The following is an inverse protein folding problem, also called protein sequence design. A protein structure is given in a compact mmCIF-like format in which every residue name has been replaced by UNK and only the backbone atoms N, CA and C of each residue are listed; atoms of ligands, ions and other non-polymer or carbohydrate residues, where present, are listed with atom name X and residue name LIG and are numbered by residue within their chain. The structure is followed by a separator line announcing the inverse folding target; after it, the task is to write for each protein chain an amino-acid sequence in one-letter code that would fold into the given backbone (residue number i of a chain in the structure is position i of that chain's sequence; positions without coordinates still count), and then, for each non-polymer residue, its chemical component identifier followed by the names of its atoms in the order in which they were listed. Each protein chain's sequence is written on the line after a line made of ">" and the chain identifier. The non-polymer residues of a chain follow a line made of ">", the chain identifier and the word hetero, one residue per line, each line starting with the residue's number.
data_IF_357078956416
#
_entry.id   IF_357078956416
#
_cell.length_a   1.000
_cell.length_b   1.000
_cell.length_c   1.000
_cell.angle_alpha   90.00
_cell.angle_beta   90.00
_cell.angle_gamma   90.00
#
_symmetry.space_group_name_H-M   'P 1'
#
loop_
_entity.id
_entity.type
_entity.pdbx_description
1 polymer ?
#
# COMPACT_ATOMS: atom_id res chain seq x y z
N UNK A 1 -28.70 59.73 -68.94
CA UNK A 1 -27.17 60.35 -68.51
C UNK A 1 -26.95 60.71 -67.76
N UNK A 2 -26.79 61.03 -66.46
CA UNK A 2 -25.12 61.64 -65.90
C UNK A 2 -24.66 60.95 -65.11
N UNK A 3 -23.47 60.85 -65.34
CA UNK A 3 -22.47 60.25 -63.65
C UNK A 3 -22.24 61.40 -63.09
N UNK A 4 -21.84 60.55 -61.70
CA UNK A 4 -20.98 61.52 -60.59
C UNK A 4 -20.03 60.30 -59.83
N UNK A 5 -18.73 60.66 -60.51
CA UNK A 5 -17.17 59.70 -60.28
C UNK A 5 -17.00 60.17 -58.32
N UNK A 6 -16.70 58.97 -57.90
CA UNK A 6 -15.23 59.61 -57.57
C UNK A 6 -15.29 60.14 -55.72
N UNK A 7 -14.77 58.86 -54.68
CA UNK A 7 -14.32 58.91 -53.57
C UNK A 7 -13.67 57.90 -53.05
N UNK A 8 -12.70 57.03 -52.99
CA UNK A 8 -11.97 56.35 -52.80
C UNK A 8 -11.14 56.23 -51.48
N UNK A 9 -11.48 55.40 -50.13
CA UNK A 9 -10.25 55.49 -49.28
C UNK A 9 -10.12 56.32 -47.91
N UNK A 10 -10.57 56.48 -46.94
CA UNK A 10 -9.87 56.81 -46.00
C UNK A 10 -10.52 56.06 -44.71
N UNK A 11 -10.05 54.80 -44.78
CA UNK A 11 -10.42 54.09 -43.32
C UNK A 11 -9.20 54.77 -42.72
N UNK A 12 -9.60 55.61 -41.36
CA UNK A 12 -8.93 56.23 -39.78
C UNK A 12 -9.94 55.24 -38.88
N UNK A 13 -8.77 54.56 -38.32
CA UNK A 13 -9.00 53.71 -37.08
C UNK A 13 -9.60 54.89 -35.92
N UNK A 14 -10.86 53.84 -35.66
CA UNK A 14 -11.44 54.82 -34.61
C UNK A 14 -10.92 54.40 -33.00
N UNK A 15 -10.43 55.35 -32.59
CA UNK A 15 -9.77 55.32 -31.20
C UNK A 15 -11.26 55.35 -29.81
N UNK A 16 -11.67 53.98 -29.84
CA UNK A 16 -12.71 53.71 -28.64
C UNK A 16 -11.63 54.13 -27.51
N UNK A 17 -12.26 55.40 -26.82
CA UNK A 17 -11.84 55.90 -25.62
C UNK A 17 -12.66 55.00 -23.83
N UNK A 18 -11.54 54.94 -23.57
CA UNK A 18 -11.78 53.96 -22.40
C UNK A 18 -12.66 54.39 -21.18
N UNK A 19 -13.46 53.69 -20.68
CA UNK A 19 -14.25 53.68 -19.94
C UNK A 19 -14.35 52.43 -19.27
N UNK A 20 -13.47 52.45 -18.19
CA UNK A 20 -13.43 52.02 -16.60
C UNK A 20 -14.10 50.59 -15.80
N UNK A 21 -13.91 49.91 -16.77
CA UNK A 21 -13.66 48.29 -15.63
C UNK A 21 -13.43 48.60 -14.59
N UNK A 22 -13.91 49.40 -13.46
CA UNK A 22 -13.60 49.79 -12.32
C UNK A 22 -14.07 48.48 -11.70
N UNK A 23 -13.48 46.90 -11.77
CA UNK A 23 -13.31 45.77 -11.22
C UNK A 23 -12.71 46.14 -9.64
N UNK A 24 -13.97 46.00 -8.67
CA UNK A 24 -13.89 45.27 -7.14
C UNK A 24 -12.19 44.50 -6.78
N UNK A 25 -11.58 43.83 -7.73
CA UNK A 25 -10.39 43.36 -7.73
C UNK A 25 -8.97 44.65 -7.26
N UNK A 26 -9.10 45.83 -7.49
CA UNK A 26 -8.28 46.41 -7.71
C UNK A 26 -8.09 47.26 -6.01
N UNK A 27 -8.89 46.90 -4.89
CA UNK A 27 -8.88 47.96 -4.14
C UNK A 27 -8.31 47.26 -2.90
N UNK A 28 -7.82 45.93 -3.17
CA UNK A 28 -7.63 45.40 -1.97
C UNK A 28 -6.21 44.87 -2.18
N UNK A 29 -5.17 45.17 -3.37
CA UNK A 29 -4.14 44.68 -3.61
C UNK A 29 -3.26 45.71 -4.04
N UNK A 30 -2.08 46.91 -3.35
CA UNK A 30 -1.74 47.96 -4.14
C UNK A 30 -0.29 47.57 -4.25
N UNK A 31 -0.02 48.47 -5.68
CA UNK A 31 1.09 48.28 -6.57
C UNK A 31 2.21 47.76 -6.13
N UNK A 32 2.41 46.75 -5.88
CA UNK A 32 4.29 46.47 -5.06
C UNK A 32 5.22 46.56 -6.66
N UNK A 33 5.66 47.84 -6.72
CA UNK A 33 6.88 48.02 -7.47
C UNK A 33 7.68 46.83 -7.48
N UNK A 34 8.14 46.68 -9.17
CA UNK A 34 8.90 45.30 -9.66
C UNK A 34 10.87 45.94 -9.32
N UNK A 35 11.17 45.30 -8.32
CA UNK A 35 12.42 45.15 -8.09
C UNK A 35 13.12 44.48 -6.61
N UNK A 36 13.28 43.42 -7.04
CA UNK A 36 13.88 42.50 -6.44
C UNK A 36 13.06 41.13 -6.32
N UNK A 37 13.54 40.28 -7.79
CA UNK A 37 13.16 38.90 -7.72
C UNK A 37 13.79 38.29 -6.65
N UNK A 38 13.32 37.75 -5.64
CA UNK A 38 14.06 36.94 -4.27
C UNK A 38 14.39 35.43 -5.08
N UNK A 39 15.48 35.56 -5.48
CA UNK A 39 16.90 34.49 -5.83
C UNK A 39 16.85 33.75 -4.60
N UNK A 40 17.01 32.78 -5.67
CA UNK A 40 17.65 31.31 -5.21
C UNK A 40 18.35 31.29 -3.58
N UNK A 41 18.78 32.40 -3.00
CA UNK A 41 19.14 32.75 -1.69
C UNK A 41 17.86 32.24 -0.92
N UNK A 42 16.63 32.80 -1.12
CA UNK A 42 15.37 32.77 -0.46
C UNK A 42 14.87 31.09 -0.62
N UNK A 43 15.04 30.36 -1.38
CA UNK A 43 14.80 29.31 -1.72
C UNK A 43 15.89 28.18 -0.84
N UNK A 44 16.73 28.29 -0.83
CA UNK A 44 18.09 28.01 -0.41
C UNK A 44 17.94 27.70 1.46
N UNK A 45 17.51 28.84 1.86
CA UNK A 45 17.31 29.00 3.44
C UNK A 45 16.08 28.53 3.43
N UNK A 46 14.81 28.52 2.80
CA UNK A 46 13.56 27.88 3.23
C UNK A 46 13.76 26.12 2.83
N UNK A 47 14.60 25.52 2.41
CA UNK A 47 15.27 24.23 2.09
C UNK A 47 15.83 24.01 3.54
N UNK A 48 17.12 24.55 4.22
CA UNK A 48 17.54 24.43 5.07
C UNK A 48 16.70 24.16 6.05
N UNK A 49 15.65 25.53 6.57
CA UNK A 49 15.25 25.65 7.50
C UNK A 49 13.85 24.32 7.59
N UNK A 50 13.53 23.73 5.94
CA UNK A 50 12.41 22.36 5.97
C UNK A 50 13.65 21.22 6.18
N UNK A 51 14.74 21.27 5.74
CA UNK A 51 15.58 20.13 6.44
C UNK A 51 16.11 20.15 8.01
N UNK A 52 15.75 21.51 8.35
CA UNK A 52 15.97 21.42 10.00
C UNK A 52 14.72 20.65 10.82
N UNK A 53 13.73 20.93 10.12
CA UNK A 53 11.99 20.56 10.13
C UNK A 53 12.23 19.17 10.74
N UNK A 54 12.61 18.05 8.93
CA UNK A 54 12.87 17.11 8.91
C UNK A 54 13.95 16.21 10.15
N UNK A 55 15.07 16.58 10.30
CA UNK A 55 16.49 16.31 11.14
C UNK A 55 15.63 16.06 12.84
N UNK A 56 14.91 17.14 13.23
CA UNK A 56 14.38 17.07 14.26
C UNK A 56 13.22 16.04 14.43
N UNK A 57 11.98 16.16 13.49
CA UNK A 57 11.38 15.29 12.91
C UNK A 57 11.75 13.86 13.35
N UNK A 58 12.75 13.37 12.91
CA UNK A 58 13.72 12.55 12.85
C UNK A 58 13.86 12.26 14.19
N UNK A 59 15.03 12.81 14.84
CA UNK A 59 15.57 12.65 16.19
C UNK A 59 14.24 12.55 17.05
N UNK A 60 13.09 13.06 16.72
CA UNK A 60 12.52 12.73 18.03
C UNK A 60 11.96 11.41 18.01
N UNK A 61 11.69 11.05 17.16
CA UNK A 61 11.22 9.41 16.79
C UNK A 61 11.86 8.37 16.74
N UNK A 62 13.22 8.21 16.55
CA UNK A 62 14.38 7.47 17.09
C UNK A 62 14.61 6.82 18.06
N UNK A 63 14.36 7.48 19.59
CA UNK A 63 13.94 7.31 20.68
C UNK A 63 13.25 5.86 21.17
N UNK A 64 13.41 5.02 20.98
CA UNK A 64 11.86 4.27 21.58
C UNK A 64 11.37 4.47 22.66
N UNK A 65 11.85 5.17 23.64
CA UNK A 65 11.12 5.49 25.19
C UNK A 65 10.51 6.64 25.11
N UNK A 66 10.61 7.13 24.12
CA UNK A 66 9.25 8.39 23.29
C UNK A 66 8.14 8.18 22.40
N UNK A 67 7.91 6.56 21.85
CA UNK A 67 7.10 6.10 20.65
C UNK A 67 5.89 6.33 21.68
N UNK A 68 4.66 7.09 20.95
CA UNK A 68 3.75 6.55 21.23
C UNK A 68 3.23 7.80 22.55
N UNK A 69 4.28 8.15 23.38
CA UNK A 69 3.36 9.23 23.83
C UNK A 69 2.53 11.25 23.54
N UNK A 70 1.83 10.77 23.43
CA UNK A 70 1.20 11.99 23.18
C UNK A 70 1.82 13.41 23.17
N UNK A 71 2.70 14.00 24.15
CA UNK A 71 3.67 14.52 24.72
C UNK A 71 4.80 14.82 22.94
N UNK A 72 5.11 13.73 22.12
CA UNK A 72 6.00 13.78 21.44
C UNK A 72 5.15 13.92 20.01
N UNK A 73 3.68 12.87 20.12
CA UNK A 73 3.10 13.23 18.42
C UNK A 73 2.14 14.45 18.29
N UNK A 74 1.89 15.10 19.15
CA UNK A 74 1.41 16.35 18.93
C UNK A 74 2.41 17.62 18.48
N UNK A 75 3.44 17.72 19.06
CA UNK A 75 4.63 18.64 18.12
C UNK A 75 5.31 17.89 16.81
N UNK A 76 5.07 17.27 16.35
CA UNK A 76 5.47 16.12 15.68
C UNK A 76 4.17 16.06 14.18
N UNK A 77 3.04 16.01 14.74
CA UNK A 77 1.49 16.53 13.70
C UNK A 77 1.80 18.36 13.42
N UNK A 78 2.53 18.68 14.36
CA UNK A 78 2.10 20.39 14.06
C UNK A 78 3.42 20.73 12.65
N UNK A 79 4.59 20.07 13.22
CA UNK A 79 5.82 20.29 12.71
C UNK A 79 5.50 19.76 10.76
N UNK A 80 4.87 18.27 10.64
CA UNK A 80 4.12 18.15 9.51
C UNK A 80 3.50 18.98 8.86
N UNK A 81 2.41 19.46 9.36
CA UNK A 81 1.45 20.57 8.81
C UNK A 81 2.14 21.35 8.67
N UNK A 82 3.14 22.37 9.36
CA UNK A 82 3.88 23.57 8.81
C UNK A 82 4.65 23.04 7.16
N UNK A 83 5.29 22.09 7.33
CA UNK A 83 6.03 22.06 6.84
C UNK A 83 6.02 21.41 5.36
N UNK A 84 4.39 20.57 5.16
CA UNK A 84 3.31 20.45 4.12
C UNK A 84 3.15 21.64 3.11
N UNK A 85 2.64 22.81 4.07
CA UNK A 85 2.15 24.06 3.64
C UNK A 85 3.14 24.90 2.96
N UNK A 86 4.49 24.79 3.87
CA UNK A 86 6.10 25.70 3.44
C UNK A 86 6.25 24.94 1.77
N UNK A 87 6.44 23.64 1.89
CA UNK A 87 6.31 22.92 0.42
C UNK A 87 5.36 23.13 -0.60
N UNK A 88 4.62 23.01 -0.37
CA UNK A 88 3.13 23.41 -1.62
C UNK A 88 3.73 24.89 -1.82
N UNK A 89 3.33 25.55 -0.65
CA UNK A 89 3.30 27.43 -1.00
C UNK A 89 4.87 27.62 -1.88
N UNK A 90 5.70 27.28 -1.56
CA UNK A 90 7.37 27.85 -1.98
C UNK A 90 8.02 26.73 -3.33
N UNK A 91 7.76 25.67 -2.94
CA UNK A 91 8.59 24.88 -3.65
C UNK A 91 7.82 24.14 -4.95
N UNK A 92 5.86 24.20 -4.53
CA UNK A 92 4.97 23.81 -5.85
C UNK A 92 4.55 25.08 -6.26
N UNK A 93 5.25 26.49 -6.08
CA UNK A 93 5.49 27.45 -6.62
C UNK A 93 3.96 28.18 -6.42
N UNK A 94 3.03 27.46 -5.92
CA UNK A 94 1.95 28.04 -5.47
C UNK A 94 1.25 28.80 -5.00
N UNK A 95 2.57 29.93 -3.94
CA UNK A 95 2.34 30.94 -3.87
C UNK A 95 2.70 32.31 -5.11
N UNK A 96 3.25 32.13 -6.10
CA UNK A 96 3.97 32.76 -6.93
C UNK A 96 2.96 32.87 -7.99
N UNK A 97 1.85 31.91 -7.82
CA UNK A 97 1.48 31.28 -9.66
C UNK A 97 -0.13 32.00 -9.58
N UNK A 98 -0.97 31.99 -10.61
CA UNK A 98 -2.83 32.05 -10.45
C UNK A 98 -3.01 31.91 -8.96
N UNK A 99 -4.40 32.55 -8.94
CA UNK A 99 -4.92 32.44 -7.65
C UNK A 99 -6.44 31.11 -7.48
N UNK A 100 -6.38 31.05 -8.86
CA UNK A 100 -7.23 30.27 -9.59
C UNK A 100 -6.04 28.63 -8.87
N UNK A 101 -5.18 28.38 -8.98
CA UNK A 101 -4.19 27.18 -8.71
C UNK A 101 -3.99 26.94 -7.39
N UNK A 102 -3.94 27.94 -6.65
CA UNK A 102 -4.18 28.03 -4.94
C UNK A 102 -5.51 27.31 -4.78
N UNK A 103 -6.45 27.84 -4.96
CA UNK A 103 -8.25 27.25 -4.75
C UNK A 103 -8.50 26.21 -5.55
N UNK A 104 -7.91 25.67 -7.17
CA UNK A 104 -8.28 23.68 -6.91
C UNK A 104 -7.46 23.16 -6.09
N UNK A 105 -5.92 23.74 -5.81
CA UNK A 105 -5.41 22.59 -4.91
C UNK A 105 -5.99 22.62 -3.24
N UNK A 106 -6.58 23.56 -2.50
CA UNK A 106 -7.29 23.95 -1.76
C UNK A 106 -8.41 23.14 -1.61
N UNK A 107 -9.31 22.99 -2.84
CA UNK A 107 -10.82 22.73 -2.93
C UNK A 107 -10.01 20.69 -2.98
N UNK A 108 -9.45 20.15 -3.64
CA UNK A 108 -8.66 18.89 -3.45
C UNK A 108 -8.50 18.36 -2.56
N UNK A 109 -7.70 19.22 -1.73
CA UNK A 109 -7.28 18.68 0.10
C UNK A 109 -8.62 18.94 0.62
N UNK A 110 -10.06 19.78 0.67
CA UNK A 110 -10.60 19.81 1.19
C UNK A 110 -11.56 18.33 1.02
N UNK A 111 -11.40 18.22 -0.34
CA UNK A 111 -12.12 16.90 -0.83
C UNK A 111 -11.68 16.02 -0.64
N UNK A 112 -10.24 15.98 -0.25
CA UNK A 112 -10.01 14.69 0.07
C UNK A 112 -9.79 14.43 1.87
N UNK A 113 -9.83 15.51 2.80
CA UNK A 113 -10.05 15.20 3.94
C UNK A 113 -11.78 15.14 3.86
N UNK A 114 -12.39 15.56 3.37
CA UNK A 114 -13.78 15.27 3.53
C UNK A 114 -14.00 13.32 3.46
N UNK A 115 -13.50 12.90 1.94
CA UNK A 115 -13.31 11.90 2.19
C UNK A 115 -12.71 10.67 2.37
N UNK A 116 -12.29 11.39 2.99
CA UNK A 116 -10.81 10.84 4.44
C UNK A 116 -11.60 10.43 5.67
N UNK A 117 -12.51 11.65 6.20
CA UNK A 117 -13.19 11.39 7.07
C UNK A 117 -14.70 10.70 7.09
N UNK A 118 -15.34 10.95 5.67
CA UNK A 118 -16.25 10.35 5.49
C UNK A 118 -16.04 8.77 5.85
N UNK A 119 -14.97 8.21 5.09
CA UNK A 119 -14.57 6.47 5.12
C UNK A 119 -14.49 6.53 6.25
N UNK A 120 -13.46 7.62 7.54
CA UNK A 120 -13.50 6.80 9.09
C UNK A 120 -14.25 6.87 9.58
N UNK A 121 -15.52 7.83 9.40
CA UNK A 121 -17.09 7.91 9.77
C UNK A 121 -17.74 6.62 9.30
N UNK A 122 -18.11 6.31 7.94
CA UNK A 122 -18.28 5.00 7.42
C UNK A 122 -17.91 3.78 8.32
N UNK A 123 -16.60 3.39 8.53
CA UNK A 123 -16.15 2.42 8.85
C UNK A 123 -15.97 2.26 10.58
N UNK A 124 -16.51 3.64 11.37
CA UNK A 124 -16.59 3.94 12.60
C UNK A 124 -17.92 3.66 12.93
N UNK A 125 -19.28 4.00 11.85
CA UNK A 125 -20.37 3.83 12.34
C UNK A 125 -21.10 2.20 11.86
N UNK A 126 -20.26 1.93 10.70
CA UNK A 126 -20.56 0.83 10.55
C UNK A 126 -18.96 -0.26 10.93
N UNK A 127 -19.64 -0.33 12.01
CA UNK A 127 -18.90 -1.42 13.04
C UNK A 127 -19.20 -2.83 12.32
N UNK A 128 -17.95 -3.08 11.31
CA UNK A 128 -17.59 -4.62 10.69
C UNK A 128 -16.64 -4.99 11.82
N UNK A 129 -17.03 -5.43 13.19
CA UNK A 129 -16.14 -5.88 14.14
C UNK A 129 -15.62 -7.10 13.76
N UNK A 130 -14.99 -7.63 12.74
CA UNK A 130 -14.11 -8.95 12.57
C UNK A 130 -14.08 -9.77 14.42
N UNK A 131 -13.91 -9.37 15.05
CA UNK A 131 -13.87 -9.56 16.56
C UNK A 131 -15.32 -10.27 16.65
N UNK A 132 -16.36 -9.71 16.19
CA UNK A 132 -17.72 -10.10 16.80
C UNK A 132 -18.42 -11.28 15.87
N UNK A 133 -17.74 -11.53 14.74
CA UNK A 133 -17.76 -12.66 14.22
C UNK A 133 -16.67 -14.27 14.21
N UNK A 134 -15.64 -13.16 15.12
CA UNK A 134 -14.55 -14.11 15.78
C UNK A 134 -15.04 -14.42 17.24
N UNK A 135 -15.64 -14.05 18.17
CA UNK A 135 -16.12 -13.95 18.96
C UNK A 135 -16.74 -15.73 19.72
N UNK A 136 -17.59 -16.19 18.64
CA UNK A 136 -18.60 -17.18 18.94
C UNK A 136 -17.48 -18.43 18.75
N UNK A 137 -16.37 -18.31 17.90
CA UNK A 137 -15.29 -18.91 17.80
C UNK A 137 -14.06 -19.09 18.69
N UNK A 138 -13.97 -18.28 19.24
CA UNK A 138 -12.61 -18.03 20.37
C UNK A 138 -12.44 -19.12 21.40
N UNK A 139 -11.33 -20.10 21.57
CA UNK A 139 -11.11 -21.37 21.90
C UNK A 139 -10.68 -20.38 23.02
N UNK A 140 -10.77 -20.44 24.42
CA UNK A 140 -9.90 -19.64 25.50
C UNK A 140 -8.72 -20.55 25.64
N UNK A 141 -7.61 -19.47 25.43
CA UNK A 141 -6.25 -19.73 25.82
C UNK A 141 -6.20 -20.05 27.43
N UNK A 142 -6.30 -21.24 27.92
CA UNK A 142 -5.88 -21.39 29.39
C UNK A 142 -4.31 -21.23 29.54
N UNK A 143 -4.27 -20.02 30.33
CA UNK A 143 -3.20 -19.73 30.92
C UNK A 143 -2.93 -20.97 31.81
N UNK A 144 -2.42 -22.40 31.45
CA UNK A 144 -1.58 -23.00 32.61
C UNK A 144 -0.60 -22.05 33.38
N UNK A 145 -0.85 -21.89 34.84
CA UNK A 145 0.05 -21.23 35.71
C UNK A 145 1.64 -21.76 35.12
N UNK A 146 2.63 -20.93 35.31
CA UNK A 146 3.79 -21.11 35.03
C UNK A 146 4.21 -21.75 36.32
N UNK A 147 4.42 -23.22 36.14
CA UNK A 147 5.65 -23.64 36.99
C UNK A 147 6.65 -23.74 36.09
N UNK A 148 7.52 -23.58 37.23
CA UNK A 148 8.84 -23.05 37.15
C UNK A 148 9.97 -23.99 36.03
N UNK A 149 9.47 -23.82 34.38
CA UNK A 149 10.06 -24.62 33.76
C UNK A 149 11.93 -24.41 33.69
N UNK A 150 12.68 -25.48 34.79
CA UNK A 150 13.87 -25.63 34.84
C UNK A 150 14.81 -25.34 33.67
N UNK A 151 15.77 -23.91 33.92
CA UNK A 151 16.70 -24.09 32.86
C UNK A 151 17.36 -25.02 32.44
N UNK A 152 17.09 -25.75 31.39
CA UNK A 152 18.20 -26.96 30.52
C UNK A 152 18.32 -26.01 30.00
N UNK A 153 19.94 -25.52 30.34
CA UNK A 153 21.22 -24.63 29.63
C UNK A 153 20.87 -25.59 28.43
N UNK A 154 20.85 -24.83 27.07
CA UNK A 154 21.03 -26.11 25.85
C UNK A 154 22.81 -25.36 25.62
N UNK A 155 23.59 -26.42 25.61
CA UNK A 155 24.83 -26.65 25.13
C UNK A 155 24.68 -25.38 23.81
N UNK A 156 25.85 -24.09 23.86
CA UNK A 156 26.40 -23.48 22.99
C UNK A 156 26.67 -24.53 22.04
N UNK A 157 26.31 -24.24 20.55
CA UNK A 157 27.05 -25.31 19.26
C UNK A 157 28.46 -24.92 19.56
N UNK A 158 29.39 -25.99 19.33
CA UNK A 158 30.43 -25.93 19.06
C UNK A 158 30.62 -25.65 17.82
N UNK A 159 31.85 -25.27 17.29
CA UNK A 159 32.16 -25.00 15.90
C UNK A 159 31.63 -24.57 14.75
N UNK A 160 31.71 -23.06 14.47
CA UNK A 160 31.33 -22.96 13.14
C UNK A 160 31.98 -23.51 12.06
N UNK A 161 31.04 -23.91 10.66
CA UNK A 161 31.14 -24.39 9.95
C UNK A 161 31.90 -23.69 8.93
N UNK A 162 32.79 -23.68 7.89
CA UNK A 162 33.28 -23.19 6.99
C UNK A 162 32.21 -22.94 6.05
N UNK A 163 32.12 -22.28 4.98
CA UNK A 163 31.66 -22.35 3.80
C UNK A 163 30.85 -23.37 3.14
N UNK A 164 29.58 -23.56 3.81
CA UNK A 164 28.54 -24.70 3.32
C UNK A 164 28.10 -24.48 1.85
N UNK A 165 27.77 -25.45 0.57
CA UNK A 165 27.35 -25.37 -0.16
C UNK A 165 25.58 -24.95 -0.15
N UNK A 166 25.37 -23.42 -1.40
CA UNK A 166 24.20 -23.29 -1.57
C UNK A 166 23.12 -24.64 -1.31
N UNK A 167 23.33 -26.26 -1.07
CA UNK A 167 22.24 -27.18 -1.23
C UNK A 167 21.79 -27.35 -0.09
N UNK A 168 22.61 -26.81 1.04
CA UNK A 168 22.12 -27.18 2.56
C UNK A 168 21.56 -26.30 3.22
N UNK A 169 20.91 -25.31 2.74
CA UNK A 169 20.19 -23.79 3.90
C UNK A 169 18.71 -24.58 3.76
N UNK A 170 18.54 -25.10 4.78
CA UNK A 170 16.65 -25.02 5.19
C UNK A 170 16.62 -23.97 5.77
N UNK A 171 15.49 -23.17 5.13
CA UNK A 171 14.88 -21.89 5.92
C UNK A 171 14.12 -21.83 7.07
N UNK A 172 14.53 -20.64 8.12
CA UNK A 172 13.86 -20.61 9.18
C UNK A 172 12.63 -20.56 8.87
N UNK A 173 11.95 -20.91 10.51
CA UNK A 173 10.44 -20.68 10.82
C UNK A 173 9.81 -19.35 10.43
N UNK A 174 8.88 -18.87 10.08
CA UNK A 174 8.12 -18.03 10.61
C UNK A 174 7.24 -17.99 12.00
N UNK A 175 7.57 -17.08 12.68
CA UNK A 175 6.93 -16.28 14.06
C UNK A 175 5.37 -16.31 13.60
N UNK A 176 4.30 -16.96 14.35
CA UNK A 176 2.91 -17.23 13.84
C UNK A 176 2.68 -18.22 15.05
N UNK A 177 2.01 -18.43 16.31
CA UNK A 177 1.88 -19.63 17.15
C UNK A 177 0.57 -20.45 16.32
N UNK A 178 0.50 -21.16 14.99
CA UNK A 178 -0.03 -22.21 14.39
C UNK A 178 1.50 -23.13 14.43
N UNK A 179 1.29 -24.21 15.57
CA UNK A 179 2.21 -25.44 14.88
C UNK A 179 1.53 -25.96 13.56
N UNK A 180 2.64 -25.62 12.55
CA UNK A 180 2.36 -26.78 11.80
C UNK A 180 2.05 -27.78 11.81
N UNK A 181 0.93 -28.47 11.33
CA UNK A 181 0.43 -30.40 11.48
C UNK A 181 1.47 -31.14 10.81
N UNK A 182 1.86 -30.68 9.86
CA UNK A 182 2.58 -31.21 8.21
C UNK A 182 4.06 -30.44 8.09
N UNK A 183 5.18 -30.71 7.13
CA UNK A 183 5.81 -30.29 6.41
C UNK A 183 5.09 -29.56 5.49
N UNK A 184 4.44 -29.43 4.65
CA UNK A 184 3.58 -29.04 3.72
C UNK A 184 3.27 -27.34 4.22
N UNK A 185 2.33 -28.26 5.57
CA UNK A 185 1.84 -26.63 6.18
C UNK A 185 2.72 -26.07 6.52
N UNK A 186 3.58 -26.32 6.54
CA UNK A 186 4.89 -25.43 7.48
C UNK A 186 5.29 -24.56 5.93
N UNK A 187 5.63 -24.83 5.00
CA UNK A 187 5.87 -24.01 3.52
C UNK A 187 4.84 -23.68 3.11
N UNK A 188 3.37 -23.71 3.70
CA UNK A 188 2.50 -23.22 3.10
C UNK A 188 2.15 -21.67 3.69
N UNK A 189 2.39 -22.07 5.30
CA UNK A 189 2.58 -21.01 6.07
C UNK A 189 3.74 -19.60 6.30
N UNK A 190 4.79 -20.34 5.22
CA UNK A 190 6.01 -20.04 5.45
C UNK A 190 6.53 -19.58 4.04
N UNK A 191 7.82 -20.29 3.96
CA UNK A 191 8.93 -20.00 2.78
C UNK A 191 8.05 -20.29 1.46
N UNK A 192 7.23 -20.95 0.81
CA UNK A 192 6.32 -20.52 -0.28
C UNK A 192 4.98 -19.83 -0.14
N UNK A 193 5.01 -18.83 0.84
CA UNK A 193 4.39 -18.01 0.64
C UNK A 193 2.66 -17.84 0.52
N UNK A 194 2.22 -19.14 0.60
CA UNK A 194 1.01 -18.93 -0.35
C UNK A 194 -0.70 -18.72 0.57
N UNK A 195 0.02 -18.53 2.00
CA UNK A 195 -0.88 -18.10 3.44
C UNK A 195 -1.11 -16.53 2.94
N UNK A 196 0.15 -16.00 2.48
CA UNK A 196 -0.72 -14.31 1.75
C UNK A 196 -1.72 -14.47 1.16
N UNK A 197 -1.76 -15.06 -0.13
CA UNK A 197 -2.71 -15.28 -0.93
C UNK A 197 -4.02 -15.90 -1.04
N UNK A 198 -3.92 -17.05 -0.45
CA UNK A 198 -5.03 -18.69 -0.12
C UNK A 198 -5.18 -17.98 1.22
N UNK A 199 -6.76 -18.78 1.63
CA UNK A 199 -7.48 -19.02 2.02
C UNK A 199 -7.13 -20.50 2.55
N UNK A 200 -7.71 -20.87 4.28
CA UNK A 200 -7.41 -22.18 4.61
C UNK A 200 -7.65 -21.66 6.04
N UNK A 201 -9.38 -22.49 5.96
CA UNK A 201 -9.99 -22.02 7.32
C UNK A 201 -8.78 -22.67 8.32
N UNK A 202 -8.59 -21.53 9.41
CA UNK A 202 -8.10 -21.95 10.71
C UNK A 202 -6.17 -22.07 10.60
N UNK A 203 -5.96 -21.67 9.02
CA UNK A 203 -4.70 -21.95 9.14
C UNK A 203 -4.18 -20.37 8.11
N UNK A 204 -4.89 -19.86 7.21
CA UNK A 204 -4.78 -18.84 6.97
C UNK A 204 -5.49 -17.80 6.48
N UNK A 205 -5.36 -16.67 6.10
CA UNK A 205 -6.73 -15.66 5.85
C UNK A 205 -6.50 -15.19 4.61
N UNK A 206 -5.56 -15.11 3.27
CA UNK A 206 -5.32 -14.73 1.70
C UNK A 206 -6.95 -14.60 1.27
N UNK A 207 -6.72 -13.21 0.64
CA UNK A 207 -7.61 -12.96 -0.20
C UNK A 207 -7.74 -12.75 -1.46
N UNK A 208 -6.69 -12.99 -2.16
CA UNK A 208 -5.87 -12.48 -3.89
C UNK A 208 -5.86 -13.93 -4.49
N UNK A 209 -5.81 -14.99 -4.23
CA UNK A 209 -6.16 -16.19 -4.18
C UNK A 209 -7.65 -16.83 -4.19
N UNK A 210 -8.24 -18.01 -4.71
CA UNK A 210 -9.08 -18.68 -4.48
C UNK A 210 -8.38 -19.45 -2.99
N UNK A 211 -10.11 -19.57 -2.09
CA UNK A 211 -10.01 -20.02 -0.98
C UNK A 211 -9.86 -21.86 -1.20
N UNK A 212 -9.25 -22.66 -0.67
CA UNK A 212 -8.24 -24.21 -0.68
C UNK A 212 -8.87 -24.54 0.38
N UNK A 213 -10.01 -24.74 0.99
CA UNK A 213 -10.76 -25.17 1.39
C UNK A 213 -11.65 -26.43 0.50
N UNK A 214 -10.97 -27.72 0.95
CA UNK A 214 -12.11 -28.40 0.04
C UNK A 214 -10.98 -28.94 -1.32
N UNK A 215 -10.01 -28.01 -1.79
CA UNK A 215 -9.30 -28.03 -2.71
C UNK A 215 -9.20 -29.39 -3.37
N UNK A 216 -8.65 -30.56 -2.37
CA UNK A 216 -8.32 -31.66 -3.12
C UNK A 216 -9.89 -32.77 -3.58
N UNK A 217 -10.77 -32.29 -3.27
CA UNK A 217 -12.12 -33.15 -4.01
C UNK A 217 -12.07 -31.72 -5.36
N UNK A 218 -11.75 -30.59 -4.98
CA UNK A 218 -12.49 -29.68 -6.82
C UNK A 218 -11.10 -30.37 -7.45
N UNK A 219 -10.08 -30.35 -7.35
CA UNK A 219 -9.01 -30.20 -8.14
C UNK A 219 -9.25 -31.62 -9.19
N UNK A 220 -9.56 -32.54 -8.51
CA UNK A 220 -9.85 -34.11 -9.37
C UNK A 220 -10.76 -33.82 -10.50
N UNK A 221 -11.84 -32.92 -10.47
CA UNK A 221 -12.63 -32.32 -11.46
C UNK A 221 -12.59 -31.48 -12.28
N UNK A 222 -11.56 -30.66 -12.40
CA UNK A 222 -11.55 -29.52 -13.08
C UNK A 222 -10.87 -29.55 -14.30
N UNK A 223 -9.92 -30.80 -14.99
CA UNK A 223 -9.67 -31.16 -16.27
C UNK A 223 -9.97 -32.64 -16.20
N UNK A 224 -10.78 -33.28 -17.15
CA UNK A 224 -11.16 -34.13 -17.50
C UNK A 224 -9.85 -35.52 -18.03
N UNK A 225 -9.89 -36.38 -16.87
CA UNK A 225 -8.78 -37.11 -17.06
C UNK A 225 -7.26 -36.45 -16.31
N UNK A 226 -7.07 -35.58 -15.20
CA UNK A 226 -6.39 -35.38 -14.77
C UNK A 226 -6.74 -35.55 -12.90
N UNK A 227 -5.82 -36.56 -12.06
CA UNK A 227 -6.06 -36.49 -11.11
C UNK A 227 -5.74 -35.66 -10.29
N UNK A 228 -6.34 -35.24 -8.95
CA UNK A 228 -6.15 -34.08 -8.20
C UNK A 228 -4.81 -33.82 -7.81
N UNK A 229 -3.64 -35.11 -7.39
CA UNK A 229 -2.34 -34.30 -7.11
C UNK A 229 -1.85 -34.14 -8.86
N UNK A 230 -1.92 -34.59 -9.76
CA UNK A 230 -1.34 -33.74 -11.25
C UNK A 230 -2.01 -32.50 -11.38
N UNK A 231 -2.94 -32.57 -10.80
CA UNK A 231 -3.92 -30.50 -11.06
C UNK A 231 -3.09 -29.56 -10.09
N UNK A 232 -3.29 -30.74 -8.84
CA UNK A 232 -2.22 -29.52 -7.87
C UNK A 232 -0.72 -28.92 -8.10
N UNK A 233 -0.45 -30.36 -8.32
CA UNK A 233 1.39 -30.42 -9.06
C UNK A 233 1.51 -28.73 -10.13
N UNK A 234 0.58 -29.41 -11.23
CA UNK A 234 1.10 -28.69 -12.38
C UNK A 234 0.53 -27.15 -12.07
N UNK A 235 -0.36 -26.97 -10.70
CA UNK A 235 -0.40 -25.59 -10.49
C UNK A 235 0.16 -24.72 -9.54
N UNK A 236 0.95 -25.63 -8.92
CA UNK A 236 2.31 -25.19 -8.18
C UNK A 236 3.54 -24.58 -9.33
N UNK A 237 3.76 -25.37 -9.93
CA UNK A 237 5.24 -25.76 -10.76
C UNK A 237 4.62 -24.56 -12.22
N UNK A 238 3.45 -24.87 -12.56
CA UNK A 238 2.98 -24.15 -13.91
C UNK A 238 1.83 -23.14 -13.59
N UNK A 239 1.26 -22.56 -12.44
CA UNK A 239 0.30 -21.51 -12.17
C UNK A 239 -0.78 -20.93 -13.43
N UNK A 240 0.22 -20.80 -14.30
CA UNK A 240 -0.88 -20.00 -15.59
C UNK A 240 -0.89 -21.17 -16.53
N UNK A 241 -1.06 -22.35 -16.43
CA UNK A 241 -0.94 -23.53 -17.69
C UNK A 241 -2.63 -24.04 -17.43
N UNK A 242 -3.59 -23.55 -16.46
CA UNK A 242 -4.65 -23.53 -15.82
C UNK A 242 -5.25 -22.75 -14.35
N UNK A 243 -6.01 -22.07 -15.13
CA UNK A 243 -6.49 -20.47 -14.04
C UNK A 243 -8.34 -21.17 -13.19
N UNK A 244 -8.05 -21.20 -12.02
CA UNK A 244 -9.27 -22.19 -11.50
C UNK A 244 -10.18 -21.02 -12.14
N UNK A 245 -10.43 -19.57 -12.36
CA UNK A 245 -11.58 -18.46 -12.74
C UNK A 245 -12.27 -19.05 -13.84
N UNK A 246 -11.58 -20.23 -15.12
CA UNK A 246 -12.01 -20.71 -15.93
C UNK A 246 -13.00 -22.38 -15.76
N UNK A 247 -12.74 -22.57 -14.52
CA UNK A 247 -13.63 -24.37 -14.15
C UNK A 247 -14.04 -24.10 -12.90
N UNK A 248 -14.50 -23.77 -12.20
CA UNK A 248 -15.41 -23.14 -10.72
C UNK A 248 -16.73 -22.96 -11.13
N UNK A 249 -16.62 -21.95 -12.34
CA UNK A 249 -17.83 -21.14 -12.25
C UNK A 249 -17.62 -19.97 -11.34
N UNK A 250 -16.44 -19.47 -10.61
CA UNK A 250 -16.35 -18.77 -9.63
C UNK A 250 -16.43 -17.11 -10.59
N UNK A 251 -17.31 -16.33 -10.34
CA UNK A 251 -17.50 -14.75 -10.59
C UNK A 251 -16.18 -14.25 -10.57
N UNK A 252 -15.43 -14.94 -10.44
CA UNK A 252 -14.28 -13.98 -9.61
C UNK A 252 -13.30 -13.80 -11.26
N UNK A 253 -12.85 -12.95 -11.49
CA UNK A 253 -11.83 -13.42 -12.97
C UNK A 253 -10.58 -13.38 -12.08
N UNK A 254 -10.05 -14.16 -11.70
CA UNK A 254 -8.54 -14.44 -11.84
C UNK A 254 -7.58 -14.39 -12.72
N UNK A 255 -6.63 -13.38 -12.71
CA UNK A 255 -5.81 -13.37 -14.12
C UNK A 255 -5.08 -13.94 -13.47
N UNK A 256 -4.71 -14.22 -15.41
CA UNK A 256 -3.37 -14.87 -15.69
C UNK A 256 -2.65 -14.27 -15.27
N UNK A 257 -1.34 -15.07 -14.83
CA UNK A 257 -0.39 -14.12 -14.50
C UNK A 257 0.02 -13.89 -13.19
N UNK A 258 -1.12 -13.46 -12.33
CA UNK A 258 -1.41 -13.25 -10.67
C UNK A 258 -0.25 -14.03 -10.05
N UNK A 259 -0.84 -15.36 -10.02
CA UNK A 259 0.45 -16.02 -9.21
C UNK A 259 1.85 -16.17 -9.59
N UNK A 260 1.79 -16.61 -10.97
CA UNK A 260 3.17 -16.44 -11.00
C UNK A 260 4.14 -14.85 -11.08
N UNK A 261 3.69 -13.74 -10.86
CA UNK A 261 4.11 -13.41 -10.28
C UNK A 261 4.31 -13.04 -8.83
N UNK A 262 3.14 -13.61 -8.32
CA UNK A 262 3.64 -13.19 -6.55
C UNK A 262 4.51 -14.51 -5.85
N UNK A 263 4.51 -15.01 -6.90
CA UNK A 263 5.74 -16.80 -6.85
C UNK A 263 6.69 -16.10 -7.29
N UNK A 264 6.80 -14.80 -7.87
CA UNK A 264 8.72 -14.60 -8.25
C UNK A 264 9.56 -14.81 -7.69
N UNK A 265 10.70 -15.85 -7.85
CA UNK A 265 11.67 -15.77 -6.78
C UNK A 265 11.53 -16.51 -5.56
N UNK A 266 10.57 -16.71 -5.55
CA UNK A 266 10.05 -17.89 -4.32
C UNK A 266 10.92 -19.42 -5.27
N UNK A 267 11.68 -19.91 -4.32
CA UNK A 267 12.44 -21.83 -4.84
C UNK A 267 11.96 -22.23 -3.93
N UNK A 268 10.96 -23.10 -5.00
CA UNK A 268 10.54 -24.61 -4.27
C UNK A 268 11.37 -25.63 -4.74
N UNK A 269 12.27 -26.73 -3.48
CA UNK A 269 12.63 -27.91 -4.27
C UNK A 269 11.62 -29.12 -4.93
N UNK A 270 11.79 -29.84 -5.43
CA UNK A 270 10.88 -31.33 -6.09
C UNK A 270 10.45 -31.51 -4.81
N UNK A 271 11.03 -31.89 -3.31
CA UNK A 271 10.32 -31.99 -2.38
C UNK A 271 9.66 -30.84 -1.34
N UNK A 272 9.80 -29.97 -1.98
CA UNK A 272 8.83 -28.70 -1.18
C UNK A 272 7.22 -28.66 -2.04
N UNK A 273 7.34 -29.61 -3.08
CA UNK A 273 6.26 -29.48 -3.68
C UNK A 273 5.23 -30.32 -3.22
N UNK A 274 6.26 -31.93 -3.44
CA UNK A 274 5.64 -33.15 -2.72
C UNK A 274 4.92 -32.51 -1.61
N UNK A 275 5.46 -32.27 -0.39
CA UNK A 275 5.07 -32.26 0.70
C UNK A 275 3.85 -30.99 0.57
N UNK A 276 4.07 -29.76 -0.35
CA UNK A 276 2.93 -28.93 -0.55
C UNK A 276 1.71 -29.70 -0.99
N UNK A 277 2.07 -30.55 -2.13
CA UNK A 277 0.79 -31.33 -2.46
C UNK A 277 0.22 -32.40 -1.85
N UNK A 278 1.18 -32.98 -0.87
CA UNK A 278 0.33 -34.10 -0.01
C UNK A 278 -0.38 -32.97 1.30
N UNK A 279 -0.18 -31.82 1.89
CA UNK A 279 -0.81 -31.18 2.43
C UNK A 279 -2.26 -30.41 2.12
N UNK A 280 -2.05 -30.32 0.72
CA UNK A 280 -3.22 -29.77 -0.27
C UNK A 280 -4.17 -30.45 -0.34
N UNK A 281 -3.79 -32.14 -0.47
CA UNK A 281 -4.45 -33.24 -1.09
C UNK A 281 -5.10 -33.57 0.50
N UNK A 282 -4.49 -33.29 1.80
CA UNK A 282 -5.50 -33.23 3.02
C UNK A 282 -6.63 -32.70 2.98
N UNK A 283 -7.08 -31.76 2.54
CA UNK A 283 -7.99 -30.54 2.44
C UNK A 283 -9.05 -30.69 1.57
N UNK A 284 -9.95 -31.77 2.16
CA UNK A 284 -11.84 -32.31 1.39
C UNK A 284 -12.63 -31.55 2.02
#
# INVERSE_FOLDING_TARGET
>A
MSANPGHEAAIAHEEHSAHEDAGIGRFFWGHVPEGVHGGLKQYGLLAIFLGIITLVEFLIIVPETLQGSSVVIAPLVILSVIKFFCVVAFFMHLKFENPLLWQIFVAGLALGLVVALSLVLLFGVFHINAREFSEPRVVPFEHHAEEPHEEVARPLPAEVPGPVDPADVVPAAPAGGVTASSPGQALFIGTAACASCHAISGVAQGVLGPALDGIASAAGNRISGYSAEEYLRESIVEPDAYTAGTADGLSQDYQEGLMAATMAGITLSDEDVDNLVEYLLSLR
#
